data_IF_352765719346
#
_entry.id   IF_352765719346
#
_cell.length_a   1.000
_cell.length_b   1.000
_cell.length_c   1.000
_cell.angle_alpha   90.00
_cell.angle_beta   90.00
_cell.angle_gamma   90.00
#
_symmetry.space_group_name_H-M   'P 1'
#
loop_
_entity.id
_entity.type
_entity.pdbx_description
1 polymer ?
#
# COMPACT_ATOMS: atom_id res chain seq x y z
N UNK A 1 -15.97 1.81 -8.71
CA UNK A 1 -16.96 0.80 -7.38
C UNK A 1 -17.55 2.33 -6.92
N UNK A 2 -17.38 3.40 -6.62
CA UNK A 2 -17.82 4.49 -6.98
C UNK A 2 -19.40 4.85 -5.62
N UNK A 3 -18.65 4.34 -4.54
CA UNK A 3 -19.17 4.29 -3.26
C UNK A 3 -19.51 5.76 -2.97
N UNK A 4 -20.58 6.42 -2.70
CA UNK A 4 -20.45 7.51 -1.66
C UNK A 4 -21.35 7.40 -0.56
N UNK A 5 -22.43 6.30 -0.26
CA UNK A 5 -22.96 6.19 1.25
C UNK A 5 -22.55 4.58 1.33
N UNK A 6 -21.97 4.35 2.66
CA UNK A 6 -21.80 3.65 3.09
C UNK A 6 -21.57 2.98 4.81
N UNK A 7 -22.25 2.24 5.73
CA UNK A 7 -21.98 2.27 6.90
C UNK A 7 -20.85 0.51 7.15
N UNK A 8 -19.59 1.44 7.69
CA UNK A 8 -18.51 0.50 7.79
C UNK A 8 -18.66 0.32 9.39
N UNK A 9 -18.54 -0.76 9.71
CA UNK A 9 -18.36 -1.56 11.10
C UNK A 9 -17.05 -2.91 11.31
N UNK A 10 -16.72 -2.20 12.39
CA UNK A 10 -15.95 -2.85 12.68
C UNK A 10 -15.61 -3.39 14.35
N UNK A 11 -15.32 -4.16 14.87
CA UNK A 11 -15.06 -5.25 16.34
C UNK A 11 -14.07 -5.44 16.85
N UNK A 12 -13.04 -4.16 16.26
CA UNK A 12 -11.40 -3.61 16.35
C UNK A 12 -10.93 -2.38 16.47
N UNK A 13 -9.81 -2.11 16.83
CA UNK A 13 -8.82 -0.91 16.58
C UNK A 13 -8.87 -0.57 15.32
N UNK A 14 -8.45 -1.63 14.34
CA UNK A 14 -8.85 -1.67 13.16
C UNK A 14 -8.99 -2.25 11.83
N UNK A 15 -8.99 -1.55 10.99
CA UNK A 15 -9.43 -2.28 9.83
C UNK A 15 -8.17 -3.79 9.21
N UNK A 16 -9.09 -5.21 9.11
CA UNK A 16 -8.52 -6.02 8.48
C UNK A 16 -7.82 -5.73 7.55
N UNK A 17 -5.93 -5.87 7.48
CA UNK A 17 -5.47 -5.94 6.53
C UNK A 17 -5.59 -6.93 5.18
N UNK A 18 -6.56 -7.72 5.25
CA UNK A 18 -6.49 -8.61 4.41
C UNK A 18 -5.37 -9.41 4.04
N UNK A 19 -5.05 -9.30 2.61
CA UNK A 19 -3.80 -9.90 1.69
C UNK A 19 -2.58 -8.48 1.80
N UNK A 20 -3.49 -7.38 2.18
CA UNK A 20 -2.39 -5.70 2.41
C UNK A 20 -2.69 -5.61 0.92
N UNK A 21 -3.95 -6.01 0.30
CA UNK A 21 -4.32 -4.77 -1.20
C UNK A 21 -5.74 -4.68 -0.95
N UNK A 22 -5.94 -3.61 -1.68
CA UNK A 22 -7.79 -3.48 -1.72
C UNK A 22 -8.84 -4.84 -2.75
N UNK A 23 -8.02 -5.74 -2.79
CA UNK A 23 -8.45 -6.69 -3.87
C UNK A 23 -10.47 -7.18 -3.30
N UNK A 24 -9.83 -7.34 -2.11
CA UNK A 24 -10.57 -8.21 -1.23
C UNK A 24 -12.28 -7.27 -1.07
N UNK A 25 -11.68 -6.44 -0.87
CA UNK A 25 -12.89 -4.88 -0.78
C UNK A 25 -13.46 -5.04 -2.12
N UNK A 26 -12.75 -4.97 -2.95
CA UNK A 26 -13.50 -4.33 -4.11
C UNK A 26 -14.36 -5.54 -4.47
N UNK A 27 -13.60 -7.05 -4.57
CA UNK A 27 -14.46 -8.16 -4.89
C UNK A 27 -15.94 -8.35 -3.93
N UNK A 28 -15.88 -7.98 -2.67
CA UNK A 28 -17.00 -7.96 -1.61
C UNK A 28 -18.46 -7.14 -2.04
N UNK A 29 -17.79 -5.92 -2.32
CA UNK A 29 -18.41 -4.78 -3.25
C UNK A 29 -19.02 -4.85 -4.15
N UNK A 30 -18.74 -5.68 -5.31
CA UNK A 30 -19.13 -6.43 -6.27
C UNK A 30 -19.98 -7.38 -6.49
N UNK A 31 -19.35 -8.58 -5.44
CA UNK A 31 -20.46 -9.25 -5.14
C UNK A 31 -21.75 -9.35 -4.72
N UNK A 32 -22.11 -8.14 -3.58
CA UNK A 32 -23.45 -7.92 -2.78
C UNK A 32 -23.53 -6.55 -4.02
N UNK A 33 -23.59 -6.35 -4.62
CA UNK A 33 -23.59 -4.64 -5.84
C UNK A 33 -23.88 -3.64 -4.78
N UNK A 34 -24.51 -2.28 -5.80
CA UNK A 34 -24.58 -1.22 -5.15
C UNK A 34 -26.20 -0.89 -5.79
N UNK A 35 -26.60 0.03 -4.89
CA UNK A 35 -28.04 0.87 -4.90
C UNK A 35 -28.17 1.92 -5.42
N UNK A 36 -28.63 2.59 -6.42
CA UNK A 36 -28.77 3.99 -6.98
C UNK A 36 -29.63 4.57 -5.82
N UNK A 37 -28.90 5.53 -5.73
CA UNK A 37 -29.82 7.03 -4.27
C UNK A 37 -30.67 7.57 -5.23
N UNK A 38 -31.85 8.23 -5.43
CA UNK A 38 -32.77 9.47 -5.68
C UNK A 38 -31.72 10.73 -5.18
N UNK A 39 -30.67 10.98 -5.36
CA UNK A 39 -30.14 12.17 -4.93
C UNK A 39 -28.99 12.12 -5.85
N UNK A 40 -28.46 13.74 -6.24
CA UNK A 40 -27.54 14.24 -7.37
C UNK A 40 -26.01 13.45 -6.72
N UNK A 41 -25.24 13.03 -7.44
CA UNK A 41 -23.91 12.68 -6.72
C UNK A 41 -23.10 14.30 -6.43
N UNK A 42 -22.55 14.60 -5.78
CA UNK A 42 -21.74 15.88 -5.30
C UNK A 42 -20.21 15.22 -5.46
N UNK A 43 -19.67 16.48 -6.49
CA UNK A 43 -17.98 16.05 -6.95
C UNK A 43 -17.33 17.19 -6.27
N UNK A 44 -16.29 17.16 -5.81
CA UNK A 44 -15.03 18.15 -5.86
C UNK A 44 -14.79 18.37 -6.81
N UNK A 45 -14.77 20.07 -7.80
CA UNK A 45 -13.76 20.14 -8.50
C UNK A 45 -13.17 21.27 -8.28
N UNK A 46 -12.06 20.88 -8.64
CA UNK A 46 -10.55 21.85 -8.67
C UNK A 46 -10.64 22.84 -9.34
N UNK A 47 -10.61 23.93 -9.34
CA UNK A 47 -10.57 25.30 -9.54
C UNK A 47 -9.37 25.79 -10.19
N UNK A 48 -8.16 25.38 -9.24
CA UNK A 48 -6.94 26.31 -9.33
C UNK A 48 -6.18 24.93 -9.00
N UNK A 49 -4.81 25.03 -9.43
CA UNK A 49 -3.88 24.14 -8.93
C UNK A 49 -3.37 24.65 -7.37
N UNK A 50 -3.58 23.12 -6.63
CA UNK A 50 -2.79 23.22 -5.45
C UNK A 50 -1.78 22.24 -5.28
N UNK A 51 -0.62 22.73 -4.35
CA UNK A 51 0.37 22.17 -4.38
C UNK A 51 1.04 22.22 -2.49
N UNK A 52 1.52 21.02 -2.43
CA UNK A 52 2.08 20.83 -1.12
C UNK A 52 3.77 20.14 -1.06
N UNK A 53 4.53 20.62 -0.70
CA UNK A 53 5.65 20.32 -0.57
C UNK A 53 6.63 20.02 0.86
N UNK A 54 7.06 18.72 1.03
CA UNK A 54 7.83 18.67 2.10
C UNK A 54 9.15 19.41 1.90
N UNK A 55 9.79 20.30 2.77
CA UNK A 55 11.40 20.63 2.37
C UNK A 55 12.86 19.54 2.66
N UNK A 56 12.18 18.47 3.89
CA UNK A 56 12.69 17.97 4.14
C UNK A 56 13.04 16.76 3.47
N UNK A 57 11.89 15.90 2.73
CA UNK A 57 11.88 14.84 1.88
C UNK A 57 11.92 15.42 0.60
N UNK A 58 12.14 16.47 0.24
CA UNK A 58 11.72 17.20 -1.12
C UNK A 58 10.43 15.96 -2.14
N UNK A 59 9.38 15.38 -0.95
CA UNK A 59 8.26 14.77 -1.46
C UNK A 59 7.11 15.86 -1.84
N UNK A 60 6.41 15.74 -2.72
CA UNK A 60 5.50 16.93 -2.87
C UNK A 60 3.82 16.18 -3.39
N UNK A 61 2.94 16.95 -3.73
CA UNK A 61 1.51 16.34 -3.89
C UNK A 61 1.03 17.90 -4.96
N UNK A 62 0.20 17.47 -5.54
CA UNK A 62 0.12 18.63 -6.89
C UNK A 62 -1.07 17.89 -7.34
N UNK A 63 -2.11 18.97 -7.24
CA UNK A 63 -3.37 18.77 -7.63
C UNK A 63 -4.08 19.65 -8.74
N UNK A 64 -4.46 19.17 -9.87
CA UNK A 64 -4.41 20.19 -11.02
C UNK A 64 -6.14 20.42 -11.34
N UNK A 65 -6.64 21.11 -11.65
CA UNK A 65 -7.60 21.40 -12.53
C UNK A 65 -7.78 20.66 -13.32
N UNK A 66 -8.77 19.25 -14.09
CA UNK A 66 -8.80 18.72 -14.91
C UNK A 66 -10.18 18.14 -15.29
N UNK A 67 -10.88 17.87 -15.58
CA UNK A 67 -12.15 17.61 -16.50
C UNK A 67 -12.43 15.65 -16.53
N UNK A 68 -11.47 15.39 -15.71
CA UNK A 68 -11.05 13.75 -15.68
C UNK A 68 -10.22 13.24 -14.45
N UNK A 69 -10.58 12.29 -14.06
CA UNK A 69 -9.75 11.82 -12.22
C UNK A 69 -8.95 10.87 -13.54
N UNK A 70 -7.52 11.57 -13.05
CA UNK A 70 -6.14 10.82 -13.34
C UNK A 70 -5.20 11.20 -11.85
N UNK A 71 -4.18 10.05 -11.98
CA UNK A 71 -3.55 10.04 -11.03
C UNK A 71 -2.13 9.52 -11.84
N UNK A 72 -0.85 10.44 -11.14
CA UNK A 72 0.06 10.18 -12.12
C UNK A 72 1.10 10.14 -10.20
N UNK A 73 2.29 8.67 -10.22
CA UNK A 73 2.66 8.69 -8.64
C UNK A 73 3.96 7.77 -9.27
N UNK A 74 5.16 9.25 -8.69
CA UNK A 74 6.51 8.34 -8.87
C UNK A 74 7.46 8.25 -7.37
N UNK A 75 7.42 7.28 -7.37
CA UNK A 75 8.50 7.08 -6.21
C UNK A 75 10.35 6.52 -6.24
N UNK A 76 10.47 6.67 -5.14
CA UNK A 76 12.14 7.17 -4.92
C UNK A 76 12.17 6.15 -3.98
N UNK A 77 13.12 5.18 -3.96
CA UNK A 77 13.53 4.25 -2.76
C UNK A 77 15.11 4.65 -2.36
N UNK A 78 15.39 5.67 -2.59
CA UNK A 78 16.60 6.68 -1.80
C UNK A 78 17.88 5.59 -2.45
N UNK A 79 18.26 4.97 -3.69
CA UNK A 79 19.34 4.01 -3.93
C UNK A 79 19.01 2.66 -3.34
N UNK A 80 17.74 1.91 -3.12
CA UNK A 80 17.71 0.81 -2.70
C UNK A 80 18.35 -0.37 -4.02
N UNK A 81 18.83 -1.30 -3.87
CA UNK A 81 19.40 -2.09 -5.14
C UNK A 81 18.88 -3.16 -5.50
N UNK A 82 17.50 -3.10 -4.97
CA UNK A 82 16.53 -4.37 -5.43
C UNK A 82 15.67 -3.33 -6.11
N UNK A 83 14.94 -2.08 -5.38
CA UNK A 83 13.79 -1.33 -6.71
C UNK A 83 14.06 -0.14 -6.98
N UNK A 84 14.08 -0.13 -8.40
CA UNK A 84 14.49 0.90 -8.56
C UNK A 84 13.39 2.35 -8.61
N UNK A 85 13.28 3.26 -9.49
CA UNK A 85 12.27 4.21 -9.25
C UNK A 85 11.61 4.34 -9.87
N UNK A 86 10.37 4.33 -9.26
CA UNK A 86 8.95 3.53 -9.96
C UNK A 86 8.29 4.62 -10.40
N UNK A 87 7.65 4.45 -11.60
CA UNK A 87 6.50 5.38 -12.17
C UNK A 87 5.21 4.45 -12.31
N UNK A 88 3.80 5.43 -11.87
CA UNK A 88 2.88 4.60 -12.38
C UNK A 88 1.54 5.84 -12.40
N UNK A 89 0.84 5.54 -13.51
CA UNK A 89 -0.20 6.18 -13.51
C UNK A 89 -1.74 5.52 -13.93
N UNK A 90 -2.52 6.13 -13.26
CA UNK A 90 -3.96 5.52 -13.05
C UNK A 90 -4.78 6.87 -14.10
N UNK A 91 -4.88 6.65 -15.23
CA UNK A 91 -5.59 7.53 -16.29
C UNK A 91 -7.12 7.22 -15.93
N UNK A 92 -7.72 6.38 -15.28
CA UNK A 92 -8.91 7.01 -14.92
C UNK A 92 -9.43 5.84 -13.87
N UNK A 93 -10.38 6.00 -13.23
CA UNK A 93 -10.60 5.52 -11.71
C UNK A 93 -11.60 3.99 -11.92
N UNK A 94 -12.24 3.48 -13.25
CA UNK A 94 -12.67 2.83 -13.85
C UNK A 94 -11.74 1.64 -14.02
N UNK A 95 -10.50 2.20 -14.30
CA UNK A 95 -9.21 1.29 -14.32
C UNK A 95 -8.82 0.44 -13.00
N UNK A 96 -9.35 1.16 -11.71
CA UNK A 96 -9.11 0.84 -10.68
C UNK A 96 -9.29 -0.44 -10.20
N UNK A 97 -9.89 -1.03 -10.70
CA UNK A 97 -10.28 -2.45 -10.04
C UNK A 97 -8.86 -3.55 -10.69
N UNK A 98 -8.96 -3.54 -12.05
CA UNK A 98 -8.54 -3.83 -12.87
C UNK A 98 -6.71 -3.98 -12.67
N UNK A 99 -6.33 -2.85 -12.73
CA UNK A 99 -4.57 -2.03 -12.78
C UNK A 99 -4.42 -2.00 -11.32
N UNK A 100 -5.12 -1.58 -10.12
CA UNK A 100 -4.42 -1.24 -8.62
C UNK A 100 -4.77 -1.82 -8.07
N UNK A 101 -6.13 -2.31 -7.94
CA UNK A 101 -6.78 -3.30 -6.66
C UNK A 101 -5.80 -4.32 -6.08
N UNK A 102 -5.27 -4.74 -6.80
CA UNK A 102 -4.56 -6.28 -6.34
C UNK A 102 -2.96 -5.71 -6.07
N UNK A 103 -2.78 -4.68 -5.85
CA UNK A 103 -1.58 -3.87 -5.38
C UNK A 103 -1.23 -4.34 -3.72
N UNK A 104 -0.38 -5.27 -3.30
CA UNK A 104 0.24 -5.55 -2.13
C UNK A 104 0.62 -4.53 -1.27
N UNK A 105 0.63 -4.19 -0.18
CA UNK A 105 1.46 -2.97 0.42
C UNK A 105 2.99 -4.08 0.77
N UNK A 106 3.72 -3.16 0.99
CA UNK A 106 5.48 -3.40 1.27
C UNK A 106 5.92 -3.22 2.52
N UNK A 107 7.10 -3.84 3.06
CA UNK A 107 7.65 -3.09 4.03
C UNK A 107 9.19 -3.45 3.56
N UNK A 108 10.42 -2.85 3.71
CA UNK A 108 11.99 -3.17 3.70
C UNK A 108 12.05 -3.91 5.27
N UNK A 109 12.92 -4.93 5.31
CA UNK A 109 13.26 -5.84 6.33
C UNK A 109 13.94 -4.77 7.46
N UNK A 110 14.77 -3.70 6.93
CA UNK A 110 15.22 -2.57 7.70
C UNK A 110 14.53 -1.75 8.55
N UNK A 111 13.31 -1.59 8.17
CA UNK A 111 11.85 -1.27 8.47
C UNK A 111 11.44 -1.60 9.65
N UNK A 112 11.44 -3.39 9.63
CA UNK A 112 10.73 -3.89 10.31
C UNK A 112 11.08 -3.86 12.17
N UNK A 113 12.42 -4.24 12.53
CA UNK A 113 13.03 -3.92 13.81
C UNK A 113 12.61 -2.53 14.29
N UNK A 114 12.44 -1.78 13.67
CA UNK A 114 11.65 -0.11 14.49
C UNK A 114 10.70 -0.29 14.88
N UNK A 115 9.40 -0.83 14.22
CA UNK A 115 8.17 -0.77 13.74
C UNK A 115 7.78 -1.95 15.33
N UNK A 116 8.74 -2.84 14.99
CA UNK A 116 8.52 -3.96 16.12
C UNK A 116 8.59 -3.49 17.35
N UNK A 117 9.86 -2.42 17.55
CA UNK A 117 10.16 -1.86 18.84
C UNK A 117 9.04 -0.81 19.36
N UNK A 118 8.60 0.11 18.36
CA UNK A 118 7.40 0.72 18.89
C UNK A 118 6.17 -0.16 18.91
N UNK A 119 6.25 -1.36 18.92
CA UNK A 119 4.48 -1.92 19.25
C UNK A 119 3.87 -1.91 17.60
N UNK A 120 4.46 -1.88 16.78
CA UNK A 120 3.54 -2.01 15.70
C UNK A 120 3.62 -2.43 15.02
N UNK A 121 2.61 -3.25 13.54
CA UNK A 121 3.09 -4.15 12.66
C UNK A 121 2.76 -5.56 13.78
N UNK A 122 1.82 -5.49 14.37
CA UNK A 122 1.76 -6.47 15.52
C UNK A 122 0.58 -7.39 14.79
N UNK A 123 0.25 -7.28 13.43
CA UNK A 123 -0.52 -8.35 12.89
C UNK A 123 -0.04 -8.65 10.91
N UNK A 124 1.17 -8.07 11.14
CA UNK A 124 2.13 -8.17 9.99
C UNK A 124 2.52 -9.95 9.89
N UNK A 125 2.25 -10.23 8.72
CA UNK A 125 2.49 -11.65 8.30
C UNK A 125 3.24 -11.72 6.59
N UNK A 126 4.07 -12.38 6.09
CA UNK A 126 4.09 -12.84 4.80
C UNK A 126 2.44 -12.98 3.99
N UNK A 127 2.04 -13.72 4.53
CA UNK A 127 0.56 -13.65 3.46
C UNK A 127 -0.08 -11.86 3.12
N UNK A 128 0.04 -11.17 4.57
CA UNK A 128 -0.55 -9.76 3.83
C UNK A 128 0.19 -8.67 3.77
N UNK A 129 1.77 -9.39 3.28
CA UNK A 129 2.70 -7.78 3.04
C UNK A 129 3.60 -8.47 2.19
N UNK A 130 4.10 -8.05 1.05
CA UNK A 130 5.55 -8.07 0.58
C UNK A 130 6.81 -7.87 1.29
N UNK A 131 7.44 -8.42 1.50
CA UNK A 131 9.12 -8.16 2.49
C UNK A 131 10.07 -8.30 1.04
N UNK A 132 10.42 -7.05 1.12
CA UNK A 132 11.83 -6.37 0.87
C UNK A 132 13.43 -6.38 1.17
N UNK A 133 14.19 -7.32 1.10
CA UNK A 133 15.11 -7.84 1.80
C UNK A 133 16.23 -7.25 0.81
N UNK A 134 17.00 -5.96 1.19
CA UNK A 134 17.62 -5.20 0.19
C UNK A 134 19.21 -5.10 0.74
N UNK A 135 19.09 -4.95 1.84
CA UNK A 135 20.49 -4.63 2.52
C UNK A 135 20.79 -5.91 3.68
N UNK A 136 22.20 -6.67 3.24
CA UNK A 136 22.38 -7.75 4.05
C UNK A 136 23.01 -7.31 5.39
N UNK A 137 22.04 -8.12 6.36
CA UNK A 137 22.45 -8.14 7.92
C UNK A 137 23.27 -9.60 8.43
N UNK A 138 23.36 -9.27 9.34
CA UNK A 138 24.33 -10.44 9.92
C UNK A 138 23.25 -11.59 10.17
N UNK A 139 23.39 -13.05 10.01
CA UNK A 139 23.11 -14.11 10.13
C UNK A 139 22.18 -14.25 11.44
N UNK A 140 22.61 -13.93 12.35
CA UNK A 140 22.05 -13.98 13.68
C UNK A 140 20.89 -12.44 13.83
N UNK A 141 20.89 -11.85 13.44
CA UNK A 141 19.72 -10.96 13.66
C UNK A 141 18.78 -10.96 12.16
N UNK A 142 19.06 -11.83 11.20
CA UNK A 142 18.33 -12.45 10.31
C UNK A 142 16.91 -13.41 11.29
N UNK A 143 17.89 -14.76 11.59
CA UNK A 143 17.60 -15.35 12.15
C UNK A 143 16.57 -15.31 13.25
N UNK A 144 16.93 -13.88 14.25
CA UNK A 144 16.34 -13.36 15.19
C UNK A 144 14.46 -13.07 14.61
N UNK A 145 15.13 -12.20 13.77
CA UNK A 145 13.83 -11.44 12.53
C UNK A 145 12.60 -12.44 12.55
N UNK A 146 13.93 -13.53 11.40
CA UNK A 146 12.72 -14.41 10.79
C UNK A 146 12.08 -15.44 11.94
N UNK A 147 11.75 -15.11 13.30
CA UNK A 147 11.70 -16.17 14.81
C UNK A 147 10.73 -15.44 15.40
N UNK A 148 10.18 -13.73 14.95
CA UNK A 148 9.49 -12.93 15.40
C UNK A 148 8.61 -12.82 14.13
N UNK A 149 9.51 -12.88 13.14
CA UNK A 149 8.01 -12.91 11.85
C UNK A 149 7.52 -14.46 11.54
N UNK A 150 7.60 -15.42 12.35
CA UNK A 150 7.40 -16.51 12.05
C UNK A 150 7.81 -17.55 10.85
N UNK A 151 8.59 -16.73 9.85
CA UNK A 151 9.14 -17.35 8.69
C UNK A 151 10.61 -18.31 8.72
N UNK A 152 10.47 -19.38 8.02
CA UNK A 152 11.67 -20.08 7.60
C UNK A 152 13.00 -19.29 7.71
N UNK A 153 14.43 -19.75 8.24
CA UNK A 153 16.11 -19.70 8.33
C UNK A 153 16.27 -19.05 7.28
N UNK A 154 17.00 -18.59 6.85
CA UNK A 154 17.84 -18.69 5.14
C UNK A 154 18.99 -17.74 5.88
N UNK A 155 19.85 -17.98 4.31
CA UNK A 155 21.01 -17.65 4.40
C UNK A 155 20.72 -16.11 4.11
N UNK A 156 20.97 -15.07 4.76
CA UNK A 156 21.06 -13.32 5.39
C UNK A 156 22.03 -12.83 3.83
N UNK A 157 23.04 -13.95 3.13
CA UNK A 157 23.16 -13.33 2.08
C UNK A 157 22.61 -13.56 0.82
N UNK A 158 21.51 -13.93 0.77
CA UNK A 158 20.15 -14.05 0.06
C UNK A 158 19.14 -12.63 -0.25
N UNK A 159 19.75 -12.21 -0.46
CA UNK A 159 18.74 -10.72 -0.79
C UNK A 159 17.98 -10.97 -2.07
N UNK A 160 16.39 -10.42 -1.90
CA UNK A 160 15.48 -10.33 -2.84
C UNK A 160 14.31 -10.16 -2.25
N UNK A 161 13.20 -10.21 -2.41
CA UNK A 161 11.87 -10.24 -1.87
C UNK A 161 11.40 -11.72 -1.66
N UNK A 162 10.53 -11.47 -0.60
CA UNK A 162 9.75 -12.86 0.06
C UNK A 162 7.91 -12.35 -0.01
N UNK A 163 7.63 -12.91 -1.57
CA UNK A 163 6.22 -13.35 -1.09
C UNK A 163 5.97 -14.84 -1.69
N UNK A 164 4.65 -14.51 -0.31
CA UNK A 164 3.64 -15.57 -0.39
C UNK A 164 2.78 -15.41 -1.47
N UNK A 165 2.20 -16.37 -1.93
CA UNK A 165 1.28 -15.96 -3.43
C UNK A 165 1.65 -15.12 -4.63
#
# INVERSE_FOLDING_TARGET
MGIDNCLIRVNGPEFPILDGSAQYYVQEIERVGTEEQNAAKDFYIIKSKIEFRDEDTKSSIIVLPDDSFSLNVLISYGGSSIIPNQFATLENIEKFRDEIAASRTFVFVREIEPLLSAGLIKGGDLDNAIVIYERQISQDKYDKLADVMGVPHMDASQMGYVNHK
#
